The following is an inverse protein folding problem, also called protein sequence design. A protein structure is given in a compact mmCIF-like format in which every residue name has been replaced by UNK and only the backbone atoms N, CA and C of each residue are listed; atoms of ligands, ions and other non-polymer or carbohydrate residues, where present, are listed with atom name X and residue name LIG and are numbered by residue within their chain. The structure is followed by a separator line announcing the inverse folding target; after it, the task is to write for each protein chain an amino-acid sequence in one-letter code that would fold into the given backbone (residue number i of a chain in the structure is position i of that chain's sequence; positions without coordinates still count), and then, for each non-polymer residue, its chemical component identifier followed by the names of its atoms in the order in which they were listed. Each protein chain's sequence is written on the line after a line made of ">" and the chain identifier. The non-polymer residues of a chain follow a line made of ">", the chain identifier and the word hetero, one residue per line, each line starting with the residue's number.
data_IF_799413764764
#
_entry.id   IF_799413764764
#
_cell.length_a   1.000
_cell.length_b   1.000
_cell.length_c   1.000
_cell.angle_alpha   90.00
_cell.angle_beta   90.00
_cell.angle_gamma   90.00
#
_symmetry.space_group_name_H-M   'P 1'
#
loop_
_entity.id
_entity.type
_entity.pdbx_description
1 polymer ?
#
# COMPACT_ATOMS: atom_id res chain seq x y z
N UNK A 1 -18.68 10.82 -42.17
CA UNK A 1 -19.45 12.27 -40.96
C UNK A 1 -19.49 11.08 -39.69
N UNK A 2 -20.57 10.30 -39.91
CA UNK A 2 -21.13 9.78 -39.19
C UNK A 2 -20.00 8.42 -38.10
N UNK A 3 -18.73 8.66 -38.70
CA UNK A 3 -17.63 6.97 -38.03
C UNK A 3 -16.84 8.59 -37.21
N UNK A 4 -16.77 10.02 -37.62
CA UNK A 4 -15.98 10.91 -36.74
C UNK A 4 -16.35 11.09 -35.36
N UNK A 5 -17.90 10.87 -35.71
CA UNK A 5 -18.89 11.33 -34.16
C UNK A 5 -18.81 9.69 -33.20
N UNK A 6 -18.94 8.70 -33.96
CA UNK A 6 -18.44 7.52 -33.28
C UNK A 6 -17.14 7.22 -32.35
N UNK A 7 -16.80 7.26 -33.02
CA UNK A 7 -15.31 7.50 -32.97
C UNK A 7 -14.91 8.25 -31.40
N UNK A 8 -15.29 9.99 -31.92
CA UNK A 8 -15.78 10.69 -30.78
C UNK A 8 -16.56 10.03 -28.93
N UNK A 9 -16.85 9.57 -29.59
CA UNK A 9 -17.85 8.86 -28.44
C UNK A 9 -17.40 7.56 -27.59
N UNK A 10 -16.79 6.89 -28.48
CA UNK A 10 -16.05 5.93 -28.17
C UNK A 10 -14.78 5.86 -27.08
N UNK A 11 -13.82 6.93 -27.70
CA UNK A 11 -13.14 7.54 -26.88
C UNK A 11 -13.35 8.39 -25.63
N UNK A 12 -14.63 8.82 -25.67
CA UNK A 12 -15.04 9.59 -24.22
C UNK A 12 -15.80 8.69 -23.53
N UNK A 13 -16.10 7.02 -24.15
CA UNK A 13 -16.18 6.23 -22.72
C UNK A 13 -14.80 5.70 -22.29
N UNK A 14 -14.33 5.43 -23.23
CA UNK A 14 -12.64 4.93 -22.54
C UNK A 14 -12.11 5.94 -21.26
N UNK A 15 -12.45 7.08 -21.69
CA UNK A 15 -11.84 7.95 -20.80
C UNK A 15 -13.20 8.01 -19.97
N UNK A 16 -13.93 7.66 -19.24
CA UNK A 16 -14.78 7.73 -18.03
C UNK A 16 -14.59 6.57 -17.70
N UNK A 17 -14.46 5.36 -18.17
CA UNK A 17 -14.12 4.11 -17.89
C UNK A 17 -13.01 4.05 -17.09
N UNK A 18 -12.15 4.78 -17.75
CA UNK A 18 -10.31 4.94 -16.53
C UNK A 18 -10.71 6.03 -15.47
N UNK A 19 -11.30 6.52 -15.69
CA UNK A 19 -11.33 7.53 -14.40
C UNK A 19 -12.28 6.91 -13.28
N UNK A 20 -13.45 5.77 -13.60
CA UNK A 20 -14.01 5.25 -12.62
C UNK A 20 -13.54 3.69 -12.45
N UNK A 21 -12.19 3.32 -12.78
CA UNK A 21 -11.58 2.00 -12.66
C UNK A 21 -10.44 2.46 -11.72
N UNK A 22 -10.13 3.67 -11.36
CA UNK A 22 -9.12 4.14 -10.41
C UNK A 22 -9.81 3.82 -8.64
N UNK A 23 -9.04 2.93 -8.18
CA UNK A 23 -8.73 2.45 -7.13
C UNK A 23 -9.54 3.37 -6.02
N UNK A 24 -10.22 3.09 -4.93
CA UNK A 24 -10.57 3.99 -3.63
C UNK A 24 -9.43 3.73 -2.84
N UNK A 25 -8.17 4.22 -2.63
CA UNK A 25 -6.86 3.98 -1.96
C UNK A 25 -7.12 3.76 -0.74
N UNK A 26 -7.96 4.81 0.26
CA UNK A 26 -8.74 5.16 1.41
C UNK A 26 -9.54 3.81 2.02
N UNK A 27 -9.95 3.40 0.80
CA UNK A 27 -10.87 2.25 1.21
C UNK A 27 -10.17 1.00 1.59
N UNK A 28 -9.52 0.81 0.65
CA UNK A 28 -8.47 -0.58 0.23
C UNK A 28 -7.40 -0.39 1.26
N UNK A 29 -6.73 0.78 2.03
CA UNK A 29 -6.30 0.96 3.36
C UNK A 29 -7.03 0.61 4.68
N UNK A 30 -8.71 0.55 4.38
CA UNK A 30 -8.80 0.23 5.42
C UNK A 30 -9.43 -1.08 5.53
N UNK A 31 -9.58 -1.86 4.41
CA UNK A 31 -9.52 -3.13 4.68
C UNK A 31 -8.30 -3.82 4.68
N UNK A 32 -7.18 -3.51 4.51
CA UNK A 32 -5.83 -3.71 4.55
C UNK A 32 -5.71 -4.04 5.91
N UNK A 33 -6.28 -2.70 6.53
CA UNK A 33 -6.22 -2.55 8.26
C UNK A 33 -6.84 -3.15 9.04
N UNK A 34 -8.30 -3.54 8.78
CA UNK A 34 -9.08 -4.44 9.69
C UNK A 34 -8.39 -6.53 8.76
N UNK A 35 -7.77 -6.74 8.05
CA UNK A 35 -7.49 -7.71 8.02
C UNK A 35 -6.05 -7.96 8.75
N UNK A 36 -5.04 -7.05 8.99
CA UNK A 36 -4.04 -6.86 9.90
C UNK A 36 -4.23 -6.93 11.20
N UNK A 37 -5.71 -6.18 12.01
CA UNK A 37 -6.13 -6.38 13.25
C UNK A 37 -6.65 -7.64 13.43
N UNK A 38 -7.55 -8.40 12.21
CA UNK A 38 -7.53 -9.91 12.25
C UNK A 38 -6.50 -10.72 11.99
N UNK A 39 -5.12 -10.51 11.94
CA UNK A 39 -4.04 -11.06 11.98
C UNK A 39 -4.13 -12.10 10.72
N UNK A 40 -4.75 -11.40 9.95
CA UNK A 40 -4.69 -11.88 8.24
C UNK A 40 -3.59 -11.55 7.75
N UNK A 41 -2.61 -11.71 8.27
CA UNK A 41 -1.36 -10.57 7.77
C UNK A 41 -1.09 -10.89 6.10
N UNK A 42 -1.11 -12.31 5.56
CA UNK A 42 -0.86 -12.37 4.13
C UNK A 42 -2.05 -11.63 3.47
N UNK A 43 -3.02 -11.15 3.73
CA UNK A 43 -4.35 -10.78 2.84
C UNK A 43 -4.05 -9.02 3.36
N UNK A 44 -3.52 -8.96 4.37
CA UNK A 44 -3.51 -7.14 4.63
C UNK A 44 -2.32 -6.86 3.81
N UNK A 45 -1.30 -7.60 3.71
CA UNK A 45 0.10 -7.06 2.12
C UNK A 45 -0.33 -7.05 1.31
N UNK A 46 -1.48 -8.10 0.77
CA UNK A 46 -1.60 -7.81 -0.44
C UNK A 46 -2.21 -6.50 -1.03
N UNK A 47 -3.18 -5.76 0.14
CA UNK A 47 -3.81 -4.63 -0.20
C UNK A 47 -3.30 -3.80 0.35
N UNK A 48 -1.97 -3.82 1.05
CA UNK A 48 -0.70 -2.19 1.03
C UNK A 48 -0.23 -2.36 -0.39
N UNK A 49 -0.43 -3.64 -0.41
CA UNK A 49 0.14 -3.54 -2.02
C UNK A 49 -0.24 -3.03 -3.58
N UNK A 50 -1.49 -3.09 -3.05
CA UNK A 50 -2.66 -2.17 -4.14
C UNK A 50 -2.27 -0.73 -3.82
N UNK A 51 -2.37 -0.44 -2.75
CA UNK A 51 -2.35 1.27 -2.52
C UNK A 51 -1.29 1.61 -2.96
N UNK A 52 0.28 0.72 -2.72
CA UNK A 52 1.39 1.38 -3.03
C UNK A 52 1.90 1.50 -4.45
N UNK A 53 0.95 0.46 -5.08
CA UNK A 53 1.10 0.48 -6.83
C UNK A 53 0.56 1.76 -6.82
N UNK A 54 -0.38 2.29 -6.80
CA UNK A 54 -1.28 3.29 -6.69
C UNK A 54 -0.68 4.58 -6.30
N UNK A 55 -0.59 4.92 -4.98
CA UNK A 55 0.13 5.74 -4.67
C UNK A 55 1.45 5.70 -3.54
N UNK A 56 2.73 4.86 -4.55
CA UNK A 56 3.79 5.12 -3.76
C UNK A 56 4.13 5.85 -2.96
N UNK A 57 4.25 7.09 -3.12
CA UNK A 57 4.50 8.57 -1.87
C UNK A 57 3.56 8.04 -0.62
N UNK A 58 2.89 7.48 -0.74
CA UNK A 58 2.13 7.43 1.12
C UNK A 58 3.01 6.46 1.91
N UNK A 59 2.96 7.46 3.18
CA UNK A 59 4.24 6.65 4.04
C UNK A 59 3.88 5.42 4.87
N UNK A 60 1.97 6.31 5.34
CA UNK A 60 1.41 5.00 6.08
C UNK A 60 1.47 3.48 5.57
N UNK A 61 1.04 3.05 4.26
CA UNK A 61 0.75 1.66 3.81
C UNK A 61 2.55 0.98 4.53
N UNK A 62 3.46 1.11 3.82
CA UNK A 62 4.34 0.60 4.44
C UNK A 62 4.67 0.59 5.84
N UNK A 63 4.47 1.17 6.42
CA UNK A 63 4.23 1.12 7.93
C UNK A 63 3.56 -0.29 8.17
N UNK A 64 2.57 -0.13 7.67
CA UNK A 64 1.05 -1.15 8.27
C UNK A 64 1.49 -2.46 7.65
N UNK A 65 2.24 -2.62 6.04
CA UNK A 65 2.89 -3.96 5.49
C UNK A 65 3.82 -4.43 6.02
N UNK A 66 5.05 -3.04 7.01
CA UNK A 66 6.52 -3.19 7.78
C UNK A 66 5.16 -4.42 9.50
N UNK A 67 4.41 -3.60 9.50
CA UNK A 67 4.00 -4.44 11.33
C UNK A 67 3.41 -5.97 10.51
N UNK A 68 2.53 -6.17 9.48
CA UNK A 68 2.13 -7.57 9.04
C UNK A 68 4.17 -8.20 8.78
N UNK A 69 4.47 -7.88 8.32
CA UNK A 69 5.97 -8.39 7.73
C UNK A 69 6.42 -8.99 9.03
N UNK A 70 7.15 -8.13 10.08
CA UNK A 70 7.20 -8.44 11.76
C UNK A 70 6.57 -9.39 12.27
N UNK A 71 5.27 -9.46 11.61
CA UNK A 71 4.44 -10.20 12.47
C UNK A 71 4.19 -11.66 11.67
N UNK A 72 4.57 -12.06 10.64
CA UNK A 72 5.20 -13.20 10.03
C UNK A 72 6.76 -13.48 9.74
N UNK A 73 7.72 -12.76 10.86
CA UNK A 73 8.87 -12.70 10.97
C UNK A 73 9.68 -12.66 9.76
N UNK A 74 8.82 -11.91 8.94
CA UNK A 74 9.96 -11.68 7.91
C UNK A 74 11.07 -9.81 8.19
N UNK A 75 11.64 -10.32 8.73
CA UNK A 75 12.13 -9.69 9.74
C UNK A 75 13.09 -7.93 8.31
N UNK A 76 13.41 -8.79 7.56
CA UNK A 76 14.14 -8.36 6.28
C UNK A 76 13.54 -7.08 5.96
N UNK A 77 12.00 -8.13 5.04
CA UNK A 77 11.46 -6.98 4.25
C UNK A 77 10.40 -5.72 5.46
N UNK A 78 10.12 -6.31 7.07
CA UNK A 78 9.84 -5.07 7.87
C UNK A 78 10.77 -4.09 7.82
N UNK A 79 11.88 -4.29 7.91
CA UNK A 79 13.13 -3.15 7.83
C UNK A 79 13.18 -2.44 6.44
N UNK A 80 13.28 -2.96 5.57
CA UNK A 80 13.13 -1.95 4.38
C UNK A 80 11.78 -1.56 4.06
N UNK A 81 10.57 -1.72 4.85
CA UNK A 81 9.12 -0.91 4.56
C UNK A 81 9.13 0.29 5.34
N UNK A 82 9.79 -0.30 6.36
CA UNK A 82 10.41 0.78 7.65
C UNK A 82 10.88 1.61 7.31
N UNK A 83 11.99 1.68 6.61
CA UNK A 83 13.18 2.57 5.49
C UNK A 83 12.60 3.00 4.28
N UNK A 84 11.52 2.92 4.04
CA UNK A 84 10.60 3.28 3.06
C UNK A 84 9.08 4.31 3.64
N UNK A 85 8.67 3.81 4.58
CA UNK A 85 8.04 4.60 5.52
C UNK A 85 8.62 6.25 6.32
N UNK A 86 9.76 5.77 6.88
CA UNK A 86 10.70 7.07 7.32
C UNK A 86 11.20 8.09 6.54
N UNK A 87 11.41 7.45 5.26
CA UNK A 87 11.90 8.15 4.24
C UNK A 87 10.67 9.16 3.27
N UNK A 88 9.57 8.92 3.89
CA UNK A 88 8.41 9.63 3.35
C UNK A 88 7.72 10.76 4.16
N UNK A 89 7.68 9.52 5.38
CA UNK A 89 7.33 10.56 6.73
C UNK A 89 8.09 9.83 7.76
N UNK A 90 9.09 10.72 8.28
CA UNK A 90 10.37 10.65 9.69
C UNK A 90 9.37 10.98 10.65
N UNK A 91 8.31 11.10 10.71
CA UNK A 91 6.94 11.41 12.23
C UNK A 91 6.42 9.85 12.31
N UNK A 92 6.57 9.34 11.91
CA UNK A 92 5.74 8.07 12.19
C UNK A 92 6.67 7.19 12.93
N UNK A 93 6.53 7.39 14.56
CA UNK A 93 7.24 6.61 15.55
C UNK A 93 7.32 5.28 15.81
N UNK A 94 5.73 4.65 15.40
CA UNK A 94 5.81 3.39 14.87
C UNK A 94 6.84 2.76 14.40
N UNK A 95 7.05 3.24 12.97
CA UNK A 95 8.44 3.06 11.93
C UNK A 95 9.32 2.50 12.98
N UNK A 96 9.60 3.36 13.68
CA UNK A 96 11.24 3.14 14.58
C UNK A 96 11.25 2.34 15.41
N UNK A 97 10.37 1.57 15.89
CA UNK A 97 9.64 1.02 16.84
C UNK A 97 9.79 -0.67 16.10
N UNK A 98 9.06 -0.87 14.92
CA UNK A 98 9.10 -2.43 14.58
C UNK A 98 10.75 -1.93 13.79
N UNK A 99 11.31 -1.21 13.00
CA UNK A 99 12.67 -1.52 12.56
C UNK A 99 13.21 -1.99 13.68
N UNK A 100 13.29 -1.00 14.92
CA UNK A 100 14.37 -1.32 16.12
C UNK A 100 14.18 -3.21 16.38
N UNK A 101 12.53 -3.30 16.68
CA UNK A 101 12.58 -4.97 16.93
C UNK A 101 13.13 -6.24 15.65
N UNK A 102 12.49 -5.74 14.51
CA UNK A 102 13.34 -6.50 13.13
C UNK A 102 14.85 -6.27 13.35
N UNK A 103 15.49 -5.44 13.31
CA UNK A 103 17.34 -4.91 13.60
C UNK A 103 17.45 -6.26 14.45
N UNK A 104 17.01 -6.42 15.59
CA UNK A 104 17.27 -6.57 17.32
C UNK A 104 17.32 -8.32 16.85
N UNK A 105 16.28 -8.88 15.73
CA UNK A 105 15.55 -10.25 15.07
C UNK A 105 17.07 -10.81 14.22
N UNK A 106 17.19 -9.38 13.44
CA UNK A 106 18.26 -9.74 12.56
C UNK A 106 19.96 -9.64 12.55
N UNK A 107 20.29 -9.27 14.55
CA UNK A 107 21.57 -9.49 15.33
C UNK A 107 21.77 -8.04 14.90
N UNK A 108 21.72 -7.04 14.51
CA UNK A 108 21.81 -5.43 14.24
C UNK A 108 21.58 -5.08 15.86
#
# INVERSE_FOLDING_TARGET
>A
MYKKIFLSLVLLILSITGVSAQINTDRVMNIGRNALYFEDYILSIQYFNQVIKVKPYLADPYFYRAVAKLSLEDYKGAEEDCDKCIERNPFIIGAYQVRGIARQNLGN
#
